data_IF_210709046603
#
_entry.id   IF_210709046603
#
_cell.length_a   1.000
_cell.length_b   1.000
_cell.length_c   1.000
_cell.angle_alpha   90.00
_cell.angle_beta   90.00
_cell.angle_gamma   90.00
#
_symmetry.space_group_name_H-M   'P 1'
#
loop_
_entity.id
_entity.type
_entity.pdbx_description
1 polymer ?
#
# COMPACT_ATOMS: atom_id res chain seq x y z
N UNK A 1 15.04 17.61 40.26
CA UNK A 1 14.69 16.92 38.69
C UNK A 1 13.87 17.02 37.63
N UNK A 2 14.42 17.31 36.56
CA UNK A 2 13.46 17.97 35.76
C UNK A 2 12.70 17.05 34.80
N UNK A 3 11.50 17.65 34.39
CA UNK A 3 9.62 17.23 34.03
C UNK A 3 9.76 16.80 32.63
N UNK A 4 10.49 15.83 31.77
CA UNK A 4 10.35 15.35 30.71
C UNK A 4 9.56 14.11 30.73
N UNK A 5 8.53 13.97 30.99
CA UNK A 5 7.71 13.34 30.84
C UNK A 5 7.24 13.09 29.08
N UNK A 6 8.28 12.47 28.40
CA UNK A 6 7.76 12.05 26.59
C UNK A 6 6.37 11.64 26.65
N UNK A 7 5.80 13.04 26.26
CA UNK A 7 4.32 12.85 25.55
C UNK A 7 4.75 12.47 24.10
N UNK A 8 4.36 10.70 24.86
CA UNK A 8 4.21 9.88 23.00
C UNK A 8 2.99 10.13 22.62
N UNK A 9 2.48 10.64 21.29
CA UNK A 9 0.76 10.80 20.99
C UNK A 9 0.01 9.42 21.47
N UNK A 10 -0.75 9.31 22.08
CA UNK A 10 -2.07 8.38 22.13
C UNK A 10 -2.33 7.56 21.09
N UNK A 11 -1.99 8.02 20.03
CA UNK A 11 -3.18 7.23 19.11
C UNK A 11 -2.32 6.84 18.16
N UNK A 12 -1.96 5.94 17.34
CA UNK A 12 -0.65 5.60 16.39
C UNK A 12 -1.33 6.36 15.05
N UNK A 13 -0.33 6.48 14.46
CA UNK A 13 -0.22 7.35 13.69
C UNK A 13 -1.31 6.78 12.31
N UNK A 14 -2.40 6.99 11.93
CA UNK A 14 -3.23 6.80 11.15
C UNK A 14 -2.67 7.77 9.72
N UNK A 15 -2.27 6.45 8.79
CA UNK A 15 -1.51 6.83 7.74
C UNK A 15 -3.18 6.50 6.75
N UNK A 16 -3.41 8.32 5.86
CA UNK A 16 -4.55 7.90 4.53
C UNK A 16 -4.30 7.40 3.47
N UNK A 17 -5.24 6.52 2.76
CA UNK A 17 -4.58 6.77 0.76
C UNK A 17 -6.00 6.69 0.32
N UNK A 18 -5.68 6.95 -1.20
CA UNK A 18 -7.08 6.58 -1.73
C UNK A 18 -6.57 6.59 -3.18
N UNK A 19 -7.50 5.98 -4.17
CA UNK A 19 -7.33 5.54 -5.55
C UNK A 19 -6.61 6.95 -5.91
N UNK A 20 -6.39 7.21 -7.60
CA UNK A 20 -6.16 8.80 -8.18
C UNK A 20 -7.24 9.27 -8.42
N UNK A 21 -8.50 8.49 -8.65
CA UNK A 21 -10.02 9.11 -8.51
C UNK A 21 -10.85 9.53 -7.19
N UNK A 22 -10.26 9.40 -6.17
CA UNK A 22 -10.54 9.39 -4.59
C UNK A 22 -11.86 8.55 -4.43
N UNK A 23 -12.20 7.94 -5.51
CA UNK A 23 -13.50 6.58 -5.07
C UNK A 23 -13.45 5.79 -4.30
N UNK A 24 -11.93 5.17 -4.48
CA UNK A 24 -11.82 4.35 -3.12
C UNK A 24 -10.62 4.93 -2.47
N UNK A 25 -11.51 4.91 -0.91
CA UNK A 25 -10.09 5.51 0.07
C UNK A 25 -9.98 4.40 1.56
N UNK A 26 -8.94 4.78 2.05
CA UNK A 26 -8.29 3.67 3.33
C UNK A 26 -7.63 4.48 4.04
N UNK A 27 -7.61 3.75 5.66
CA UNK A 27 -6.42 4.46 6.60
C UNK A 27 -6.62 3.04 6.89
N UNK A 28 -4.90 3.36 6.81
CA UNK A 28 -3.87 2.64 7.89
C UNK A 28 -3.67 2.73 9.30
N UNK A 29 -4.12 1.70 10.04
CA UNK A 29 -3.87 2.08 11.67
C UNK A 29 -3.21 1.66 11.91
N UNK A 30 -1.71 1.19 11.59
CA UNK A 30 -0.82 0.80 11.92
C UNK A 30 0.63 1.76 10.96
N UNK A 31 1.99 2.04 12.07
CA UNK A 31 2.71 1.44 10.72
C UNK A 31 3.35 0.20 10.62
N UNK A 32 3.59 0.63 8.77
CA UNK A 32 4.13 -0.63 7.61
C UNK A 32 4.75 -1.64 8.74
N UNK A 33 4.63 -3.00 8.53
CA UNK A 33 5.89 -4.49 8.88
C UNK A 33 6.99 -3.95 8.32
N UNK A 34 6.88 -3.80 7.00
CA UNK A 34 7.98 -3.61 5.99
C UNK A 34 7.52 -2.62 4.87
N UNK A 35 8.67 -2.15 4.37
CA UNK A 35 8.91 -1.46 2.61
C UNK A 35 9.49 -2.29 1.89
N UNK A 36 8.57 -2.92 0.59
CA UNK A 36 9.64 -3.49 0.20
C UNK A 36 9.36 -3.06 -1.45
N UNK A 37 10.27 -3.25 -2.35
CA UNK A 37 10.97 -3.20 -3.76
C UNK A 37 10.59 -4.04 -4.38
N UNK A 38 9.70 -4.55 -4.75
CA UNK A 38 9.29 -5.43 -5.78
C UNK A 38 9.96 -5.15 -7.56
N UNK A 39 10.75 -6.33 -7.89
CA UNK A 39 11.26 -6.30 -9.20
C UNK A 39 11.02 -7.30 -10.08
N UNK A 40 9.92 -8.25 -9.55
CA UNK A 40 9.51 -9.12 -10.80
C UNK A 40 8.45 -8.55 -11.90
N UNK A 41 8.51 -9.13 -13.09
CA UNK A 41 7.55 -8.85 -14.28
C UNK A 41 6.60 -8.62 -14.32
N UNK A 42 5.78 -8.74 -13.25
CA UNK A 42 4.42 -8.68 -12.96
C UNK A 42 4.07 -7.06 -11.92
N UNK A 43 5.57 -7.12 -11.28
CA UNK A 43 5.06 -5.28 -10.37
C UNK A 43 5.80 -4.70 -11.27
N UNK A 44 6.59 -4.60 -12.52
CA UNK A 44 6.87 -3.75 -13.11
C UNK A 44 5.64 -3.46 -14.12
N UNK A 45 4.94 -4.20 -14.71
CA UNK A 45 3.70 -4.28 -15.59
C UNK A 45 2.61 -3.61 -14.38
N UNK A 46 2.11 -3.96 -13.32
CA UNK A 46 1.14 -3.32 -12.54
C UNK A 46 1.95 -2.19 -12.08
N UNK A 47 3.17 -1.75 -12.00
CA UNK A 47 3.74 -0.62 -11.36
C UNK A 47 3.98 0.74 -12.86
N UNK A 48 3.71 0.29 -13.64
CA UNK A 48 4.34 0.91 -14.71
C UNK A 48 5.16 1.90 -14.72
N UNK A 49 6.85 0.67 -14.04
CA UNK A 49 8.25 0.98 -14.02
C UNK A 49 8.71 -0.11 -13.31
N UNK A 50 10.59 0.20 -13.42
CA UNK A 50 11.29 -1.05 -13.49
C UNK A 50 11.10 -1.59 -11.79
N UNK A 51 10.40 -1.27 -11.24
CA UNK A 51 9.68 -2.02 -9.92
C UNK A 51 8.75 -1.28 -9.41
N UNK A 52 8.41 -2.04 -8.84
CA UNK A 52 7.00 -1.50 -7.65
C UNK A 52 7.06 -1.39 -6.00
N UNK A 53 7.20 -0.26 -5.26
CA UNK A 53 7.05 -0.16 -3.80
C UNK A 53 5.93 -0.11 -3.20
N UNK A 54 5.84 -1.18 -2.49
CA UNK A 54 4.57 -1.44 -1.25
C UNK A 54 4.85 -1.63 -0.14
N UNK A 55 4.24 -1.24 0.85
CA UNK A 55 4.08 -1.09 2.38
C UNK A 55 3.09 -2.63 2.85
N UNK A 56 3.63 -3.31 3.58
CA UNK A 56 3.07 -4.73 4.05
C UNK A 56 2.27 -4.04 5.37
N UNK A 57 0.95 -4.82 5.42
CA UNK A 57 -0.12 -4.24 6.39
C UNK A 57 -0.79 -5.77 6.76
N UNK A 58 -1.10 -5.85 7.92
CA UNK A 58 -2.21 -6.82 7.86
C UNK A 58 -4.17 -6.68 7.43
N UNK A 59 -4.33 -7.40 7.53
CA UNK A 59 -5.58 -7.03 6.80
C UNK A 59 -7.02 -6.38 7.86
N UNK A 60 -6.47 -6.80 8.61
CA UNK A 60 -7.06 -5.50 10.00
C UNK A 60 -6.78 -4.37 9.95
N UNK A 61 -5.82 -4.25 9.77
CA UNK A 61 -5.04 -2.70 9.49
C UNK A 61 -5.23 -1.84 8.52
N UNK A 62 -6.15 -2.39 7.84
CA UNK A 62 -6.49 -1.39 6.55
C UNK A 62 -7.76 -1.63 6.46
N UNK A 63 -8.72 0.00 7.16
CA UNK A 63 -10.14 -0.08 6.80
C UNK A 63 -10.53 1.04 5.53
N UNK A 64 -11.11 0.01 4.63
CA UNK A 64 -11.92 0.87 3.54
C UNK A 64 -12.60 0.95 2.92
N UNK A 65 -13.08 2.12 2.21
CA UNK A 65 -14.56 3.25 2.29
C UNK A 65 -14.52 3.19 0.73
N UNK A 66 -15.19 2.32 -0.06
CA UNK A 66 -15.88 2.01 -1.42
C UNK A 66 -17.38 2.04 -1.94
N UNK A 67 -17.70 3.72 -1.44
CA UNK A 67 -19.25 4.02 -1.19
C UNK A 67 -19.98 3.19 -2.94
N UNK A 68 -19.15 3.23 -3.60
CA UNK A 68 -19.40 3.35 -5.46
C UNK A 68 -19.45 1.84 -5.79
N UNK A 69 -18.68 1.25 -4.96
CA UNK A 69 -18.72 -0.45 -4.91
C UNK A 69 -17.20 -0.71 -6.67
N UNK A 70 -16.40 0.43 -6.79
CA UNK A 70 -15.89 0.27 -7.55
C UNK A 70 -14.76 -1.02 -7.40
N UNK A 71 -14.22 -1.14 -6.40
CA UNK A 71 -13.72 -2.07 -5.96
C UNK A 71 -13.69 -3.19 -6.60
N UNK A 72 -12.66 -3.48 -7.60
CA UNK A 72 -12.34 -5.33 -8.38
C UNK A 72 -11.13 -5.63 -8.05
N UNK A 73 -11.29 -7.25 -7.88
CA UNK A 73 -9.88 -8.16 -8.09
C UNK A 73 -9.43 -8.65 -8.96
N UNK A 74 -8.37 -8.68 -9.57
CA UNK A 74 -7.72 -9.67 -10.38
C UNK A 74 -6.86 -10.29 -9.86
N UNK A 75 -6.75 -12.18 -10.39
CA UNK A 75 -5.98 -12.87 -9.89
C UNK A 75 -5.26 -13.30 -10.83
N UNK A 76 -3.98 -12.87 -10.49
CA UNK A 76 -2.73 -13.70 -11.35
C UNK A 76 -2.47 -14.71 -10.55
N UNK A 77 -2.73 -15.99 -11.40
CA UNK A 77 -2.25 -17.76 -11.10
C UNK A 77 -0.96 -18.14 -11.55
N UNK A 78 -0.68 -17.63 -13.09
CA UNK A 78 0.81 -18.32 -13.35
C UNK A 78 1.68 -16.63 -13.40
N UNK A 79 2.99 -17.90 -13.45
CA UNK A 79 3.83 -17.00 -13.74
C UNK A 79 4.55 -15.96 -12.20
N UNK A 80 3.66 -16.61 -11.20
CA UNK A 80 4.09 -16.16 -9.67
C UNK A 80 5.46 -16.69 -9.16
N UNK A 81 6.46 -15.95 -8.38
CA UNK A 81 7.64 -16.21 -8.18
C UNK A 81 7.43 -17.05 -6.77
N UNK A 82 5.92 -17.46 -6.10
CA UNK A 82 5.86 -18.25 -5.15
C UNK A 82 5.36 -19.32 -5.44
N UNK A 83 5.13 -19.77 -6.79
CA UNK A 83 4.11 -20.77 -7.23
C UNK A 83 2.81 -20.51 -6.89
N UNK A 84 2.86 -19.93 -6.13
CA UNK A 84 1.21 -19.47 -5.35
C UNK A 84 0.22 -18.08 -6.24
N UNK A 85 -1.19 -18.06 -6.02
CA UNK A 85 -2.13 -16.91 -6.88
C UNK A 85 -1.71 -15.40 -6.29
N UNK A 86 -1.90 -14.78 -6.98
CA UNK A 86 -1.94 -13.78 -6.07
C UNK A 86 -3.30 -12.66 -6.96
N UNK A 87 -3.78 -11.72 -5.43
CA UNK A 87 -4.85 -11.15 -6.32
C UNK A 87 -4.16 -9.29 -6.27
N UNK A 88 -4.92 -8.91 -7.38
CA UNK A 88 -4.32 -6.82 -7.39
C UNK A 88 -6.21 -6.87 -7.20
N UNK A 89 -6.22 -5.83 -6.17
CA UNK A 89 -7.18 -5.01 -5.40
C UNK A 89 -7.13 -3.92 -6.07
N UNK A 90 -7.98 -3.42 -7.12
CA UNK A 90 -7.93 -1.49 -7.68
C UNK A 90 -9.26 -1.43 -8.17
N UNK A 91 -9.31 0.06 -8.29
CA UNK A 91 -10.27 0.72 -8.63
C UNK A 91 -10.53 0.27 -10.06
N UNK A 92 -11.95 -0.06 -10.26
CA UNK A 92 -12.45 0.01 -11.86
C UNK A 92 -12.73 1.01 -12.29
N UNK A 93 -13.20 2.43 -11.56
CA UNK A 93 -13.09 3.67 -12.03
C UNK A 93 -11.92 4.56 -12.93
N UNK A 94 -10.56 3.92 -11.94
CA UNK A 94 -9.52 5.23 -12.54
C UNK A 94 -8.34 4.13 -13.01
N UNK A 95 -8.53 2.66 -12.44
CA UNK A 95 -7.28 1.45 -13.24
C UNK A 95 -6.21 1.17 -12.18
N UNK A 96 -6.07 2.24 -11.16
CA UNK A 96 -5.32 2.27 -9.92
C UNK A 96 -5.32 1.20 -9.01
N UNK A 97 -4.01 0.25 -9.08
CA UNK A 97 -4.04 -0.72 -8.11
C UNK A 97 -4.08 -0.59 -6.71
N UNK A 98 -4.42 -0.45 -5.78
CA UNK A 98 -4.55 -0.14 -4.34
C UNK A 98 -3.60 -1.12 -3.63
N UNK A 99 -3.64 -2.83 -3.49
CA UNK A 99 -2.60 -3.40 -2.92
C UNK A 99 -2.89 -4.66 -3.78
N UNK A 100 -1.82 -5.77 -3.20
CA UNK A 100 -1.87 -7.01 -3.48
C UNK A 100 -1.52 -7.77 -2.86
N UNK A 101 -2.20 -8.85 -2.83
CA UNK A 101 -2.26 -10.11 -1.56
C UNK A 101 -1.95 -10.84 -1.99
N UNK A 102 -0.99 -11.56 -1.44
CA UNK A 102 -0.29 -12.91 -1.79
C UNK A 102 -1.19 -14.09 -0.91
N UNK A 103 -1.23 -15.07 -1.98
CA UNK A 103 -1.94 -16.28 -1.37
C UNK A 103 -0.72 -17.33 -0.69
N UNK A 104 0.46 -17.15 -1.14
CA UNK A 104 1.27 -17.73 -0.56
C UNK A 104 0.91 -17.78 1.52
N UNK A 105 0.81 -16.23 1.82
CA UNK A 105 0.67 -15.71 3.18
C UNK A 105 -0.93 -15.84 3.64
N UNK A 106 -1.59 -16.87 2.61
CA UNK A 106 -3.18 -17.04 3.26
C UNK A 106 -4.06 -16.13 2.81
N UNK A 107 -3.49 -15.09 2.39
CA UNK A 107 -4.40 -14.09 2.19
C UNK A 107 -4.43 -12.73 3.16
N UNK A 108 -3.73 -12.91 4.36
CA UNK A 108 -3.67 -12.45 5.59
C UNK A 108 -2.77 -10.58 5.36
N UNK A 109 -2.09 -10.69 4.55
CA UNK A 109 -1.74 -9.71 4.29
C UNK A 109 -1.83 -8.56 2.81
N UNK A 110 -1.46 -7.26 3.08
CA UNK A 110 -2.46 -6.63 2.21
C UNK A 110 -0.92 -5.49 2.03
N UNK A 111 -0.25 -5.81 0.55
CA UNK A 111 0.92 -5.07 -0.09
C UNK A 111 0.69 -3.66 -0.67
N UNK A 112 0.43 -2.80 0.58
CA UNK A 112 -0.08 -1.39 -0.41
C UNK A 112 0.56 -0.83 -0.64
N UNK A 113 0.13 -0.33 -1.98
CA UNK A 113 1.46 0.84 -2.84
C UNK A 113 1.30 1.99 -2.06
N UNK A 114 2.14 2.13 -2.22
CA UNK A 114 3.21 3.70 -1.46
C UNK A 114 2.87 4.53 -2.08
N UNK A 115 2.67 4.55 -3.29
CA UNK A 115 2.16 6.03 -4.27
C UNK A 115 0.61 6.45 -3.97
N UNK A 116 0.22 5.55 -3.25
CA UNK A 116 -1.18 5.86 -3.14
C UNK A 116 -1.73 6.39 -1.28
N UNK A 117 -0.53 6.27 -0.35
CA UNK A 117 -0.49 6.95 1.04
C UNK A 117 -0.09 8.01 0.75
N UNK A 118 -1.01 8.96 1.61
CA UNK A 118 -0.44 10.38 1.90
C UNK A 118 0.88 10.56 2.64
N UNK A 119 1.78 11.13 2.12
CA UNK A 119 3.32 11.45 2.26
C UNK A 119 3.97 9.72 2.61
N UNK A 120 3.63 9.48 1.53
CA UNK A 120 3.83 7.87 1.28
C UNK A 120 5.76 7.34 1.03
N UNK A 121 6.10 8.21 0.16
CA UNK A 121 7.31 9.06 -0.09
C UNK A 121 8.55 8.52 1.24
N UNK A 122 7.97 9.58 2.48
CA UNK A 122 8.49 9.46 3.64
C UNK A 122 8.63 8.89 4.50
N UNK A 123 7.61 7.84 4.35
CA UNK A 123 7.15 6.13 5.64
C UNK A 123 7.94 5.45 4.63
N UNK A 124 8.75 5.74 3.64
CA UNK A 124 10.05 4.88 3.14
C UNK A 124 11.37 5.16 4.27
N UNK A 125 11.36 4.59 5.42
CA UNK A 125 13.07 4.96 6.23
C UNK A 125 13.61 4.78 5.12
N UNK A 126 14.30 5.66 4.84
CA UNK A 126 16.10 5.78 4.41
C UNK A 126 15.94 6.09 2.29
N UNK A 127 14.91 6.49 1.97
CA UNK A 127 14.88 7.05 0.79
C UNK A 127 14.53 8.90 0.92
N UNK A 128 15.80 9.74 0.82
CA UNK A 128 15.12 10.78 0.37
C UNK A 128 14.35 11.09 -0.89
N UNK A 129 13.36 11.41 -0.34
CA UNK A 129 12.34 12.46 -1.50
C UNK A 129 13.45 13.02 -2.23
N UNK A 130 13.87 13.28 -3.30
CA UNK A 130 13.97 14.00 -4.38
C UNK A 130 13.18 15.53 -4.53
N UNK A 131 12.09 15.16 -4.11
CA UNK A 131 11.02 16.41 -5.21
C UNK A 131 10.38 17.26 -4.04
N UNK A 132 10.97 18.21 -4.22
CA UNK A 132 10.47 19.78 -3.87
C UNK A 132 10.10 20.04 -5.57
N UNK A 133 9.17 19.89 -5.96
CA UNK A 133 9.12 20.63 -7.43
C UNK A 133 8.35 19.60 -8.43
N UNK A 134 7.78 17.88 -8.09
CA UNK A 134 7.16 17.18 -9.80
C UNK A 134 5.95 17.59 -9.31
N UNK A 135 5.38 18.43 -10.12
CA UNK A 135 3.51 18.59 -10.85
C UNK A 135 3.36 17.01 -11.16
#
# INVERSE_FOLDING_TARGET
MPFWTSFEPATPPRYRGACLCGSISYVLTQRPRRVVQCHCTHCQADGGGPFQIMAEYRIDEVVVKDPWSYWKIYTVREGTLSGQPKEKHFCGNCGCTLWTVAMRDRGELRMVRTSLIENGDRQMGGMRADSEGAI
#
